data_IF_227822807853
#
_entry.id   IF_227822807853
#
_cell.length_a   1.000
_cell.length_b   1.000
_cell.length_c   1.000
_cell.angle_alpha   90.00
_cell.angle_beta   90.00
_cell.angle_gamma   90.00
#
_symmetry.space_group_name_H-M   'P 1'
#
loop_
_entity.id
_entity.type
_entity.pdbx_description
1 polymer ?
#
# COMPACT_ATOMS: atom_id res chain seq x y z
N UNK A 1 -0.80 -21.33 -0.53
CA UNK A 1 -1.17 -19.64 -0.55
C UNK A 1 -0.47 -18.61 -1.01
N UNK A 2 -0.95 -17.93 -1.98
CA UNK A 2 0.24 -17.13 -2.68
C UNK A 2 0.13 -15.53 -1.66
N UNK A 3 1.19 -15.67 -0.40
CA UNK A 3 1.45 -14.06 -0.08
C UNK A 3 1.88 -13.37 -0.82
N UNK A 4 0.28 -11.96 -0.72
CA UNK A 4 1.11 -10.69 -1.05
C UNK A 4 2.32 -9.80 -0.53
N UNK A 5 3.08 -9.57 -1.57
CA UNK A 5 4.26 -8.88 -0.87
C UNK A 5 3.50 -7.48 -0.74
N UNK A 6 3.91 -6.94 0.25
CA UNK A 6 3.80 -5.58 0.56
C UNK A 6 4.36 -4.78 -0.56
N UNK A 7 3.90 -3.34 -0.11
CA UNK A 7 4.33 -2.02 -0.71
C UNK A 7 5.62 -1.49 0.40
N UNK A 8 6.61 -0.80 0.22
CA UNK A 8 7.52 -0.51 0.80
C UNK A 8 7.70 0.93 1.32
N UNK A 9 7.81 1.26 3.07
CA UNK A 9 7.29 2.40 3.45
C UNK A 9 8.74 2.87 4.02
N UNK A 10 9.16 3.84 3.73
CA UNK A 10 10.12 4.60 4.56
C UNK A 10 9.70 5.86 5.24
N UNK A 11 9.73 5.49 6.84
CA UNK A 11 8.57 6.47 7.78
C UNK A 11 10.08 7.50 8.15
N UNK A 12 9.94 8.84 7.80
CA UNK A 12 10.51 9.74 8.12
C UNK A 12 9.72 10.36 8.98
N UNK A 13 8.54 10.16 9.26
CA UNK A 13 8.07 11.13 10.27
C UNK A 13 7.98 10.37 11.34
N UNK A 14 8.82 11.29 12.86
CA UNK A 14 8.90 10.58 13.75
C UNK A 14 7.86 10.79 14.45
N UNK A 15 6.42 11.24 14.12
CA UNK A 15 5.50 11.37 15.13
C UNK A 15 4.50 9.82 15.44
N UNK A 16 5.04 8.68 14.18
CA UNK A 16 3.95 7.85 13.68
C UNK A 16 4.99 6.59 13.85
N UNK A 17 4.88 5.34 14.55
CA UNK A 17 5.34 4.51 14.37
C UNK A 17 4.60 3.46 13.81
N UNK A 18 4.67 2.74 12.80
CA UNK A 18 4.39 1.75 11.83
C UNK A 18 5.13 0.04 11.96
N UNK A 19 5.67 -0.27 13.49
CA UNK A 19 6.21 -1.41 13.63
C UNK A 19 5.26 -2.33 13.54
N UNK A 20 5.83 -3.37 12.98
CA UNK A 20 5.11 -4.76 12.50
C UNK A 20 3.81 -4.00 11.91
N UNK A 21 4.02 -3.23 11.68
CA UNK A 21 2.68 -3.18 10.27
C UNK A 21 3.03 -2.60 8.46
N UNK A 22 3.06 -3.50 7.86
CA UNK A 22 3.20 -3.43 6.17
C UNK A 22 1.96 -2.75 5.51
N UNK A 23 2.65 -1.86 4.46
CA UNK A 23 1.45 -1.34 3.45
C UNK A 23 1.00 -1.54 2.30
N UNK A 24 -0.33 -2.36 2.24
CA UNK A 24 -0.49 -2.77 1.37
C UNK A 24 -1.71 -2.03 0.07
N UNK A 25 -2.40 -0.92 0.50
CA UNK A 25 -2.44 -0.59 -0.03
C UNK A 25 -2.97 1.18 0.01
N UNK A 26 -3.30 2.19 -0.79
CA UNK A 26 -4.33 3.48 -0.51
C UNK A 26 -5.71 3.23 -1.48
N UNK A 27 -6.58 3.86 -0.19
CA UNK A 27 -7.99 4.11 -0.79
C UNK A 27 -8.20 5.21 -0.54
N UNK A 28 -9.73 5.63 -1.90
CA UNK A 28 -10.46 6.98 -1.89
C UNK A 28 -11.85 6.17 -1.90
N UNK A 29 -12.84 7.12 -0.50
CA UNK A 29 -13.95 6.91 -0.46
C UNK A 29 -14.30 6.97 1.26
N UNK A 30 -15.17 6.74 1.47
CA UNK A 30 -15.81 7.22 2.76
C UNK A 30 -14.86 6.75 4.20
N UNK A 31 -15.63 6.99 5.00
CA UNK A 31 -14.55 6.50 6.45
C UNK A 31 -14.73 4.99 6.42
N UNK A 32 -13.89 4.45 6.62
CA UNK A 32 -13.51 3.04 6.62
C UNK A 32 -14.49 2.24 8.29
N UNK A 33 -14.37 3.18 9.08
CA UNK A 33 -15.24 2.86 10.43
C UNK A 33 -16.72 2.12 10.06
N UNK A 34 -17.13 2.91 8.74
CA UNK A 34 -18.35 2.53 8.42
C UNK A 34 -18.77 1.29 7.47
N UNK A 35 -18.15 0.77 6.92
CA UNK A 35 -18.20 -0.21 5.88
C UNK A 35 -16.74 -1.03 6.14
N UNK A 36 -15.70 -0.92 6.86
CA UNK A 36 -14.17 -1.75 6.51
C UNK A 36 -13.83 -1.40 4.78
N UNK A 37 -13.56 -0.70 5.03
CA UNK A 37 -13.09 0.10 3.28
C UNK A 37 -14.21 -1.10 2.49
N UNK A 38 -15.01 -1.28 2.62
CA UNK A 38 -15.70 -2.52 1.07
C UNK A 38 -16.14 -0.99 0.46
N UNK A 39 -16.14 -1.68 -0.69
CA UNK A 39 -16.78 -1.00 -1.98
C UNK A 39 -16.05 0.63 -2.08
N UNK A 40 -14.81 0.79 -1.26
CA UNK A 40 -13.62 2.29 -1.47
C UNK A 40 -12.98 1.87 -2.56
N UNK A 41 -12.71 2.92 -3.79
CA UNK A 41 -11.97 3.10 -4.52
C UNK A 41 -10.55 2.88 -4.53
N UNK A 42 -9.84 1.82 -4.92
CA UNK A 42 -7.98 2.14 -4.74
C UNK A 42 -7.70 3.16 -5.72
N UNK A 43 -6.56 3.67 -4.98
CA UNK A 43 -6.10 5.12 -5.21
C UNK A 43 -5.09 4.32 -6.94
N UNK A 44 -6.04 4.71 -8.16
CA UNK A 44 -5.03 4.67 -9.26
C UNK A 44 -4.18 6.27 -9.87
N UNK A 45 -3.00 5.51 -9.60
CA UNK A 45 -1.46 6.80 -9.55
C UNK A 45 -1.27 6.34 -11.38
N UNK A 46 -1.88 7.50 -11.75
CA UNK A 46 -1.74 7.22 -13.39
C UNK A 46 -0.02 6.97 -13.98
N UNK A 47 0.57 7.66 -14.08
CA UNK A 47 2.04 7.64 -13.86
C UNK A 47 2.72 5.94 -13.19
N UNK A 48 2.09 5.04 -12.47
CA UNK A 48 2.14 3.63 -12.63
C UNK A 48 1.00 2.65 -13.35
N UNK A 49 -0.04 3.26 -13.81
CA UNK A 49 -1.11 2.59 -14.46
C UNK A 49 -0.71 1.76 -15.50
N UNK A 50 0.13 2.49 -16.50
CA UNK A 50 1.11 2.12 -17.42
C UNK A 50 1.45 0.59 -17.29
N UNK A 51 2.55 1.29 -15.97
CA UNK A 51 3.68 0.46 -16.06
C UNK A 51 3.32 -1.64 -15.22
N UNK A 52 1.26 -1.06 -14.75
CA UNK A 52 1.04 -2.13 -13.95
C UNK A 52 0.79 -2.53 -15.04
N UNK A 53 -0.32 -2.16 -16.42
CA UNK A 53 -0.72 -2.15 -17.37
C UNK A 53 0.21 -4.07 -17.90
N UNK A 54 1.67 -3.42 -17.87
CA UNK A 54 3.03 -4.42 -18.76
C UNK A 54 3.40 -5.56 -17.81
N UNK A 55 3.30 -5.39 -16.65
CA UNK A 55 3.92 -6.19 -16.09
C UNK A 55 2.57 -7.36 -14.59
N UNK A 56 1.34 -6.66 -14.82
CA UNK A 56 0.78 -7.52 -14.03
C UNK A 56 0.07 -9.03 -14.60
N UNK A 57 0.67 -9.40 -15.63
CA UNK A 57 0.67 -10.86 -15.90
C UNK A 57 1.70 -11.33 -15.90
N UNK A 58 2.77 -11.22 -15.39
CA UNK A 58 4.17 -12.14 -14.55
C UNK A 58 4.20 -12.59 -13.53
N UNK A 59 3.54 -12.30 -12.79
CA UNK A 59 3.32 -12.37 -11.28
C UNK A 59 2.42 -12.22 -10.46
N UNK A 60 1.60 -14.06 -10.25
CA UNK A 60 0.54 -14.14 -9.58
C UNK A 60 0.04 -13.70 -8.28
N UNK A 61 0.98 -13.57 -7.49
CA UNK A 61 1.21 -13.34 -5.82
C UNK A 61 1.77 -11.68 -6.23
N UNK A 62 1.51 -10.95 -6.84
CA UNK A 62 1.82 -9.60 -6.93
C UNK A 62 1.04 -9.03 -7.68
N UNK A 63 -0.65 -8.82 -7.49
CA UNK A 63 -1.64 -8.25 -8.33
C UNK A 63 -1.60 -6.81 -8.69
N UNK A 64 -0.46 -6.17 -8.53
CA UNK A 64 -0.25 -5.05 -8.91
C UNK A 64 1.24 -5.24 -10.39
N UNK A 65 1.70 -5.75 -10.50
CA UNK A 65 2.73 -6.44 -11.26
C UNK A 65 4.22 -6.09 -10.58
N UNK A 66 4.33 -5.50 -9.68
CA UNK A 66 4.89 -4.97 -9.12
C UNK A 66 5.26 -3.99 -7.48
N UNK A 67 6.52 -3.62 -6.99
CA UNK A 67 6.48 -3.14 -5.55
C UNK A 67 6.42 -1.82 -5.64
N UNK A 68 5.38 -1.05 -5.28
CA UNK A 68 4.99 0.64 -4.70
C UNK A 68 6.37 0.96 -3.85
N UNK A 69 7.49 1.96 -3.79
CA UNK A 69 8.17 2.43 -3.06
C UNK A 69 7.54 3.44 -2.22
N UNK A 70 7.31 3.85 -0.66
CA UNK A 70 6.61 5.34 -0.81
C UNK A 70 7.50 5.75 0.22
N UNK A 71 7.35 6.97 0.61
CA UNK A 71 8.27 7.55 1.91
C UNK A 71 7.46 9.14 2.10
N UNK A 72 7.09 8.46 3.75
CA UNK A 72 6.55 9.28 5.01
C UNK A 72 7.48 10.24 5.15
N UNK A 73 7.17 11.30 4.55
CA UNK A 73 8.24 12.38 4.75
C UNK A 73 8.46 13.23 6.01
N UNK A 74 8.99 13.94 6.97
CA UNK A 74 9.01 14.69 7.78
C UNK A 74 7.56 15.58 8.05
N UNK A 75 7.37 15.91 7.27
CA UNK A 75 5.84 16.82 7.29
C UNK A 75 4.73 16.00 7.75
N UNK A 76 5.26 14.63 7.40
CA UNK A 76 3.84 14.10 7.08
C UNK A 76 3.19 13.55 5.65
N UNK A 77 3.87 14.22 5.12
CA UNK A 77 3.36 13.70 3.20
C UNK A 77 3.64 12.50 3.22
N UNK A 78 2.75 12.08 2.27
CA UNK A 78 3.02 10.70 1.24
C UNK A 78 3.46 10.63 0.20
N UNK A 79 4.54 10.42 -0.42
CA UNK A 79 5.23 10.21 -1.74
C UNK A 79 5.34 9.19 -2.43
N UNK A 80 5.32 8.75 -3.49
CA UNK A 80 5.34 7.31 -4.07
C UNK A 80 6.41 7.73 -4.82
N UNK A 81 8.57 7.39 -4.45
CA UNK A 81 9.32 7.38 -4.81
C UNK A 81 9.64 6.39 -5.88
N UNK A 82 9.24 5.49 -5.87
CA UNK A 82 9.33 4.68 -7.19
C UNK A 82 8.51 3.15 -7.15
N UNK A 83 8.64 2.71 -8.49
CA UNK A 83 8.04 1.62 -8.72
C UNK A 83 9.03 0.42 -9.24
N UNK A 84 9.03 -0.76 -8.01
CA UNK A 84 9.70 -2.25 -8.63
C UNK A 84 8.96 -3.02 -9.42
N UNK A 85 9.29 -2.71 -10.67
CA UNK A 85 8.47 -3.96 -11.81
C UNK A 85 9.05 -4.99 -11.45
N UNK A 86 8.58 -6.35 -11.91
CA UNK A 86 9.40 -7.99 -11.70
C UNK A 86 9.55 -7.94 -13.03
N UNK A 87 10.62 -8.17 -13.78
CA UNK A 87 11.26 -8.28 -15.20
C UNK A 87 11.08 -9.47 -15.52
N UNK A 88 11.22 -10.66 -14.66
CA UNK A 88 11.90 -12.21 -14.82
C UNK A 88 12.29 -13.23 -13.96
N UNK A 89 13.20 -13.80 -13.93
CA UNK A 89 13.86 -14.87 -12.98
C UNK A 89 15.17 -14.29 -13.97
N UNK A 90 16.16 -14.70 -12.45
CA UNK A 90 17.75 -14.67 -13.52
C UNK A 90 18.05 -16.01 -13.32
N UNK A 91 19.31 -16.57 -14.15
CA UNK A 91 19.46 -18.41 -13.69
C UNK A 91 19.53 -18.89 -12.82
N UNK A 92 20.08 -18.15 -11.45
CA UNK A 92 19.94 -18.88 -9.99
C UNK A 92 18.41 -18.60 -9.35
N UNK A 93 17.31 -18.25 -10.06
CA UNK A 93 16.38 -17.97 -9.85
C UNK A 93 15.69 -16.72 -9.12
N UNK A 94 16.48 -16.21 -8.91
CA UNK A 94 16.38 -14.77 -7.89
C UNK A 94 16.01 -13.96 -9.26
N UNK A 95 14.30 -13.36 -8.54
CA UNK A 95 13.99 -12.53 -9.03
C UNK A 95 14.61 -11.36 -9.62
N UNK A 96 14.18 -10.26 -10.82
CA UNK A 96 15.08 -9.61 -11.60
C UNK A 96 13.81 -8.49 -11.57
N UNK A 97 14.25 -7.32 -10.57
CA UNK A 97 13.63 -6.14 -10.34
C UNK A 97 13.85 -5.09 -11.38
N UNK A 98 13.07 -4.24 -12.42
CA UNK A 98 13.59 -2.78 -12.96
C UNK A 98 12.91 -1.89 -11.90
N UNK A 99 13.73 -0.72 -11.20
CA UNK A 99 12.95 0.65 -10.73
C UNK A 99 12.82 1.70 -11.66
N UNK A 100 11.76 2.11 -11.10
CA UNK A 100 11.33 3.08 -11.99
C UNK A 100 10.97 3.90 -11.41
N UNK A 101 12.05 5.12 -11.11
CA UNK A 101 11.54 6.50 -10.46
C UNK A 101 10.36 6.97 -10.63
N UNK A 102 9.91 7.76 -10.15
CA UNK A 102 8.46 8.09 -10.11
C UNK A 102 8.38 9.91 -9.25
N UNK A 103 8.65 9.75 -8.20
CA UNK A 103 8.72 11.01 -7.29
C UNK A 103 7.80 11.76 -7.52
N UNK A 104 6.56 11.01 -6.94
CA UNK A 104 4.83 11.66 -7.47
C UNK A 104 4.41 11.60 -6.05
N UNK A 105 3.98 13.14 -4.80
CA UNK A 105 3.53 13.34 -4.73
C UNK A 105 1.79 12.78 -4.13
N UNK A 106 1.57 11.89 -3.18
CA UNK A 106 0.16 11.69 -3.02
C UNK A 106 -0.85 12.36 -2.35
N UNK A 107 -1.79 13.09 -3.08
CA UNK A 107 -2.73 14.59 -2.75
C UNK A 107 -4.08 14.01 -2.74
N UNK A 108 -4.99 14.93 -2.04
CA UNK A 108 -6.04 14.96 -1.67
C UNK A 108 -6.22 13.79 -0.48
N UNK A 109 -7.58 13.45 0.24
CA UNK A 109 -7.68 12.70 0.96
C UNK A 109 -7.69 11.34 0.60
N UNK A 110 -7.41 10.54 1.56
CA UNK A 110 -7.37 8.88 1.31
C UNK A 110 -6.94 8.22 2.40
N UNK A 111 -6.72 7.27 2.61
CA UNK A 111 -6.93 6.18 3.78
C UNK A 111 -5.52 5.17 2.91
N UNK A 112 -4.54 5.17 3.84
CA UNK A 112 -3.79 3.96 3.78
C UNK A 112 -3.97 2.50 4.53
N UNK A 113 -4.01 1.67 3.92
CA UNK A 113 -3.90 0.47 4.58
C UNK A 113 -3.00 -0.57 5.22
N UNK A 114 -3.09 -0.60 6.15
CA UNK A 114 -1.78 -1.33 7.09
C UNK A 114 -2.13 -2.50 7.60
N UNK A 115 -1.47 -3.98 7.51
CA UNK A 115 -1.47 -5.02 8.03
C UNK A 115 -0.68 -5.64 8.80
N UNK A 116 -0.58 -6.49 9.66
CA UNK A 116 0.52 -7.28 10.19
C UNK A 116 0.94 -8.21 9.22
N UNK A 117 0.09 -9.31 8.74
CA UNK A 117 0.39 -10.32 7.86
C UNK A 117 -0.56 -9.93 6.35
N UNK A 118 -0.06 -10.47 5.26
CA UNK A 118 -1.14 -11.02 3.86
C UNK A 118 -2.61 -10.83 4.73
N UNK A 119 -2.84 -12.06 5.30
CA UNK A 119 -4.20 -12.27 5.90
C UNK A 119 -4.95 -11.81 7.43
N UNK A 120 -3.84 -10.75 7.90
CA UNK A 120 -4.22 -10.23 8.93
C UNK A 120 -5.29 -9.33 8.68
N UNK A 121 -5.88 -8.69 10.18
CA UNK A 121 -6.79 -7.05 10.13
C UNK A 121 -6.60 -6.43 9.54
N UNK A 122 -6.96 -5.61 8.80
CA UNK A 122 -6.64 -4.13 8.34
C UNK A 122 -6.78 -3.05 9.47
N UNK A 123 -5.46 -2.01 9.39
CA UNK A 123 -5.31 -0.47 10.06
C UNK A 123 -5.35 0.34 9.31
N UNK A 124 -6.45 1.24 9.15
CA UNK A 124 -6.39 2.19 8.21
C UNK A 124 -6.08 3.27 8.78
N UNK A 125 -5.34 4.50 7.99
CA UNK A 125 -4.19 5.42 8.21
C UNK A 125 -5.03 6.93 7.41
N UNK A 126 -5.37 7.53 8.07
CA UNK A 126 -6.43 8.68 7.43
C UNK A 126 -5.11 9.53 6.96
N UNK A 127 -5.29 9.94 5.53
CA UNK A 127 -4.88 11.48 4.86
C UNK A 127 -5.50 12.28 4.62
N UNK A 128 -5.17 13.80 4.97
CA UNK A 128 -5.83 14.66 4.56
C UNK A 128 -5.05 15.40 3.68
N UNK A 129 -5.30 15.88 2.81
CA UNK A 129 -4.72 17.00 1.81
C UNK A 129 -3.22 16.16 1.28
N UNK A 130 -2.99 14.94 1.56
CA UNK A 130 -1.90 14.51 1.20
C UNK A 130 -0.81 13.96 2.60
N UNK A 131 -1.24 14.75 3.69
CA UNK A 131 -0.68 14.90 4.98
C UNK A 131 -1.18 13.48 5.91
N UNK A 132 -0.75 12.91 6.78
CA UNK A 132 -1.19 11.89 7.71
C UNK A 132 -2.14 12.80 8.87
N UNK A 133 -2.75 12.48 9.11
CA UNK A 133 -3.67 12.86 9.99
C UNK A 133 -3.70 12.80 11.13
N UNK A 134 -3.65 12.95 12.29
CA UNK A 134 -2.91 12.86 14.31
C UNK A 134 -4.28 12.10 14.67
N UNK A 135 -5.43 12.06 13.51
CA UNK A 135 -6.37 11.13 14.35
C UNK A 135 -6.30 9.19 14.30
N UNK A 136 -7.16 8.92 15.18
CA UNK A 136 -7.08 7.51 15.51
C UNK A 136 -6.87 6.73 14.62
N UNK A 137 -5.94 5.59 14.66
CA UNK A 137 -6.66 4.43 13.54
C UNK A 137 -7.70 3.78 13.66
N UNK A 138 -8.54 3.18 12.40
CA UNK A 138 -9.09 2.91 12.16
C UNK A 138 -8.79 1.30 12.15
N UNK A 139 -9.22 0.25 13.12
CA UNK A 139 -8.88 -1.04 13.22
C UNK A 139 -10.07 -2.04 12.50
N UNK A 140 -9.85 -2.79 11.58
CA UNK A 140 -10.74 -4.13 11.29
C UNK A 140 -11.29 -4.41 11.84
N UNK A 141 -12.48 -4.68 12.74
CA UNK A 141 -12.54 -5.38 13.90
C UNK A 141 -13.00 -6.95 12.69
N UNK A 142 -11.83 -7.83 13.27
CA UNK A 142 -12.42 -9.08 12.87
C UNK A 142 -13.41 -10.13 13.85
N UNK A 143 -14.59 -9.65 12.82
CA UNK A 143 -15.31 -10.33 13.05
C UNK A 143 -15.02 -11.79 12.71
N UNK A 144 -14.45 -12.52 13.46
CA UNK A 144 -14.21 -14.00 13.50
C UNK A 144 -15.54 -14.62 14.19
N UNK A 145 -16.62 -14.96 12.96
CA UNK A 145 -17.67 -16.12 13.62
C UNK A 145 -16.85 -17.08 13.79
N UNK A 146 -17.04 -17.18 14.79
CA UNK A 146 -16.94 -19.03 15.58
C UNK A 146 -17.85 -19.32 14.83
N UNK A 147 -17.92 -19.73 13.75
CA UNK A 147 -18.56 -20.83 13.45
C UNK A 147 -18.12 -22.59 13.54
N UNK A 148 -18.74 -23.03 14.66
CA UNK A 148 -18.28 -24.10 14.95
C UNK A 148 -18.30 -25.36 14.25
#
# INVERSE_FOLDING_TARGET
>A
MTDQVPDQLDNRYSSVNFDGLYLYSLIRGKDPSINHGWGDSFIKLEDIQALESVYRGRVTSIHSGGIKHFTLDQNGKLLLDSFNAFEGLASNFEPIWHKYPINHAIDGDFWAVFKATFMGSRTYVRFLEGKIADMAWVHEISGYRDDG
#
